data_IF_950720049539
#
_entry.id   IF_950720049539
#
_cell.length_a   1.000
_cell.length_b   1.000
_cell.length_c   1.000
_cell.angle_alpha   90.00
_cell.angle_beta   90.00
_cell.angle_gamma   90.00
#
_symmetry.space_group_name_H-M   'P 1'
#
loop_
_entity.id
_entity.type
_entity.pdbx_description
1 polymer ?
#
# COMPACT_ATOMS: atom_id res chain seq x y z
N UNK A 1 -4.25 -17.72 10.47
CA UNK A 1 -5.05 -17.11 9.65
C UNK A 1 -4.06 -16.06 8.70
N UNK A 2 -5.22 -16.22 7.43
CA UNK A 2 -4.32 -14.91 6.30
C UNK A 2 -3.99 -14.14 6.44
N UNK A 3 -2.82 -13.14 6.55
CA UNK A 3 -2.90 -11.98 7.06
C UNK A 3 -3.35 -10.89 5.42
N UNK A 4 -4.02 -9.82 5.85
CA UNK A 4 -5.02 -9.09 4.57
C UNK A 4 -3.77 -8.22 4.09
N UNK A 5 -3.80 -7.73 2.96
CA UNK A 5 -3.10 -6.88 2.17
C UNK A 5 -4.13 -5.35 1.46
N UNK A 6 -4.79 -4.71 1.54
CA UNK A 6 -5.38 -3.38 1.01
C UNK A 6 -4.33 -3.40 -0.25
N UNK A 7 -4.39 -3.18 -1.78
CA UNK A 7 -3.67 -2.88 -2.07
C UNK A 7 -4.34 -1.51 -3.28
N UNK A 8 -4.07 0.12 -3.13
CA UNK A 8 -4.87 0.85 -3.77
C UNK A 8 -3.91 1.69 -4.64
N UNK A 9 -4.52 1.29 -5.74
CA UNK A 9 -4.35 1.87 -7.00
C UNK A 9 -5.21 1.83 -8.56
N UNK A 10 -5.28 2.87 -9.28
CA UNK A 10 -6.15 3.03 -9.90
C UNK A 10 -5.80 2.13 -11.78
N UNK A 11 -4.95 1.44 -11.84
CA UNK A 11 -4.51 0.32 -12.39
C UNK A 11 -4.71 -0.60 -12.47
N UNK A 12 -6.12 -1.05 -13.08
CA UNK A 12 -6.75 -2.39 -12.46
C UNK A 12 -6.14 -3.84 -12.75
N UNK A 13 -5.28 -3.73 -13.96
CA UNK A 13 -4.44 -4.46 -14.70
C UNK A 13 -3.59 -5.44 -13.43
N UNK A 14 -2.47 -3.79 -13.40
CA UNK A 14 -1.31 -4.48 -12.23
C UNK A 14 -2.06 -4.75 -10.63
N UNK A 15 -3.49 -4.06 -10.20
CA UNK A 15 -4.06 -4.75 -9.07
C UNK A 15 -3.76 -6.38 -9.14
N UNK A 16 -4.53 -6.75 -10.48
CA UNK A 16 -4.87 -7.97 -10.44
C UNK A 16 -3.54 -8.82 -10.34
N UNK A 17 -2.92 -8.14 -11.51
CA UNK A 17 -1.37 -9.11 -11.20
C UNK A 17 -0.68 -9.22 -9.78
N UNK A 18 -0.43 -8.18 -9.02
CA UNK A 18 -0.09 -8.02 -7.70
C UNK A 18 -0.90 -8.52 -7.21
N UNK A 19 -2.57 -9.04 -6.75
CA UNK A 19 -3.11 -9.61 -6.41
C UNK A 19 -2.85 -11.15 -6.42
N UNK A 20 -2.86 -11.53 -7.66
CA UNK A 20 -2.15 -12.92 -8.03
C UNK A 20 -1.25 -13.84 -6.96
N UNK A 21 0.05 -12.88 -7.25
CA UNK A 21 1.05 -13.13 -6.90
C UNK A 21 1.30 -13.04 -5.18
N UNK A 22 0.49 -12.53 -4.68
CA UNK A 22 -0.12 -12.02 -2.69
C UNK A 22 -0.57 -13.38 -2.72
N UNK A 23 -1.44 -13.47 -3.53
CA UNK A 23 -2.74 -14.69 -3.03
C UNK A 23 -1.50 -15.83 -2.54
N UNK A 24 -1.42 -15.57 -4.65
CA UNK A 24 -0.35 -17.55 -3.96
C UNK A 24 0.66 -17.47 -3.32
N UNK A 25 1.19 -16.60 -2.51
CA UNK A 25 2.18 -16.49 -1.02
C UNK A 25 1.19 -16.87 -0.34
N UNK A 26 0.15 -17.01 -0.24
CA UNK A 26 -0.51 -16.77 0.79
C UNK A 26 -1.55 -15.92 2.03
N UNK A 27 -1.46 -14.72 0.94
CA UNK A 27 -2.61 -13.34 1.63
C UNK A 27 -3.94 -13.47 1.19
N UNK A 28 -4.18 -12.90 1.77
CA UNK A 28 -5.51 -12.19 1.44
C UNK A 28 -5.83 -10.93 0.96
N UNK A 29 -6.57 -10.64 -0.06
CA UNK A 29 -6.33 -9.64 -0.85
C UNK A 29 -7.76 -8.68 -0.55
N UNK A 30 -7.68 -7.30 -0.78
CA UNK A 30 -8.76 -6.62 -0.54
C UNK A 30 -7.92 -5.12 -1.52
N UNK A 31 -8.89 -5.28 -2.28
CA UNK A 31 -8.57 -4.31 -3.64
C UNK A 31 -9.13 -2.85 -3.76
N UNK A 32 -8.32 -1.48 -3.78
CA UNK A 32 -9.04 -0.10 -3.89
C UNK A 32 -8.60 0.33 -4.94
N UNK A 33 -9.59 0.82 -5.94
CA UNK A 33 -9.13 1.60 -7.11
C UNK A 33 -8.83 3.60 -7.91
N UNK A 34 -9.59 4.20 -6.03
CA UNK A 34 -8.85 5.14 -5.87
C UNK A 34 -8.57 5.72 -4.77
N UNK A 35 -8.14 7.36 -4.05
CA UNK A 35 -8.19 7.09 -2.79
C UNK A 35 -9.07 7.08 -1.51
N UNK A 36 -10.11 7.57 -1.84
CA UNK A 36 -11.35 7.63 -1.44
C UNK A 36 -11.75 6.18 -0.71
N UNK A 37 -12.27 5.18 -1.63
CA UNK A 37 -12.38 3.97 -1.34
C UNK A 37 -11.27 3.58 -0.87
N UNK A 38 -9.83 3.23 -0.94
CA UNK A 38 -9.34 2.92 0.01
C UNK A 38 -8.85 3.09 1.50
N UNK A 39 -9.14 4.61 1.46
CA UNK A 39 -9.19 5.10 2.68
C UNK A 39 -10.21 4.27 3.67
N UNK A 40 -11.38 4.41 2.97
CA UNK A 40 -12.80 4.32 3.89
C UNK A 40 -12.32 2.27 3.96
N UNK A 41 -12.12 1.62 2.83
CA UNK A 41 -12.02 0.21 3.30
C UNK A 41 -10.49 0.02 4.24
N UNK A 42 -9.46 0.89 4.37
CA UNK A 42 -8.45 0.58 5.75
C UNK A 42 -8.92 0.72 6.95
N UNK A 43 -10.41 1.96 7.03
CA UNK A 43 -10.71 2.07 8.03
C UNK A 43 -11.73 0.80 8.72
N UNK A 44 -12.49 0.19 7.65
CA UNK A 44 -13.45 -0.21 7.94
C UNK A 44 -12.87 -1.99 7.75
N UNK A 45 -12.33 -2.44 6.90
CA UNK A 45 -11.39 -3.39 7.10
C UNK A 45 -10.18 -3.73 7.66
N UNK A 46 -9.26 -2.72 8.40
CA UNK A 46 -7.89 -2.71 9.04
C UNK A 46 -7.09 -3.56 8.45
N UNK A 47 -6.74 -3.55 7.71
CA UNK A 47 -5.91 -4.68 7.20
C UNK A 47 -4.55 -4.56 7.81
N UNK A 48 -3.66 -5.61 7.59
CA UNK A 48 -2.20 -5.73 8.33
C UNK A 48 -1.05 -4.79 7.82
N UNK A 49 -1.70 -4.54 5.97
CA UNK A 49 -0.80 -3.93 5.49
C UNK A 49 -1.36 -3.09 4.16
N UNK A 50 -0.79 -2.00 3.93
CA UNK A 50 -1.40 -1.35 2.83
C UNK A 50 -0.57 -0.92 1.77
N UNK A 51 -0.61 -1.31 0.42
CA UNK A 51 0.44 -0.92 -0.68
C UNK A 51 -0.54 0.09 -1.54
N UNK A 52 0.07 1.28 -1.34
CA UNK A 52 -0.73 2.41 -2.06
C UNK A 52 0.20 2.83 -2.62
N UNK A 53 -0.63 3.29 -4.01
CA UNK A 53 -0.31 4.67 -5.13
C UNK A 53 -0.38 6.07 -4.69
N UNK A 54 0.84 6.35 -5.27
CA UNK A 54 0.73 7.62 -4.74
C UNK A 54 -0.27 8.97 -5.75
N UNK A 55 -0.59 8.18 -7.37
CA UNK A 55 -1.28 9.35 -8.23
C UNK A 55 -2.54 8.24 -8.52
N UNK A 56 -3.49 8.65 -7.34
CA UNK A 56 -4.65 8.05 -7.23
C UNK A 56 -6.12 9.08 -7.37
N UNK A 57 -7.16 8.72 -7.88
CA UNK A 57 -7.98 9.71 -8.50
C UNK A 57 -8.58 10.28 -6.89
N UNK A 58 -9.78 11.45 -6.96
CA UNK A 58 -10.39 11.51 -5.57
C UNK A 58 -9.51 11.77 -4.52
N UNK A 59 -8.47 10.57 -4.00
CA UNK A 59 -7.65 11.34 -3.18
C UNK A 59 -6.27 10.66 -3.47
N UNK A 60 -5.36 11.85 -3.11
CA UNK A 60 -3.96 11.25 -3.80
C UNK A 60 -3.42 10.47 -2.24
N UNK A 61 -2.27 9.60 -2.57
CA UNK A 61 -1.71 8.76 -2.26
C UNK A 61 -1.13 9.15 -0.64
N UNK A 62 -0.34 10.61 -0.75
CA UNK A 62 0.01 11.37 0.30
C UNK A 62 -1.15 11.42 1.20
N UNK A 63 -1.98 12.04 0.86
CA UNK A 63 -3.50 12.03 1.52
C UNK A 63 -4.28 11.33 2.57
N UNK A 64 -4.17 9.99 1.88
CA UNK A 64 -4.69 8.59 2.34
C UNK A 64 -3.45 8.22 3.55
N UNK A 65 -2.46 8.44 3.09
CA UNK A 65 -1.02 7.93 3.98
C UNK A 65 -0.83 9.10 5.15
N UNK A 66 -1.47 10.41 5.05
CA UNK A 66 -1.33 11.51 6.19
C UNK A 66 -2.43 11.04 6.98
N UNK A 67 -3.40 11.28 6.66
CA UNK A 67 -4.59 10.64 7.58
C UNK A 67 -4.64 9.54 8.33
N UNK A 68 -4.33 8.48 7.29
CA UNK A 68 -4.12 7.17 8.47
C UNK A 68 -2.88 7.33 9.52
N UNK A 69 -2.00 7.72 9.21
CA UNK A 69 -0.50 7.92 10.37
C UNK A 69 -0.92 8.51 11.50
N UNK A 70 -1.77 9.87 11.20
CA UNK A 70 -1.98 10.60 12.22
C UNK A 70 -3.49 10.09 12.74
N UNK A 71 -3.85 9.24 12.63
CA UNK A 71 -4.60 8.59 13.45
C UNK A 71 -4.75 7.41 14.43
N UNK A 72 -4.81 7.66 15.72
CA UNK A 72 -3.82 6.33 16.67
C UNK A 72 -4.77 5.01 16.34
N UNK A 73 -5.95 4.93 15.97
CA UNK A 73 -6.61 3.98 15.47
C UNK A 73 -5.59 2.72 14.28
N UNK A 74 -5.09 3.49 13.37
CA UNK A 74 -5.21 3.21 12.24
C UNK A 74 -3.03 3.37 12.06
N UNK A 75 -2.15 4.37 12.97
CA UNK A 75 -1.13 3.98 12.64
C UNK A 75 -0.31 3.30 12.65
N UNK A 76 -0.46 2.50 13.07
CA UNK A 76 0.41 0.93 13.30
C UNK A 76 0.27 0.05 12.10
N UNK A 77 -0.54 0.05 11.28
CA UNK A 77 -0.36 -0.04 9.54
C UNK A 77 0.71 -0.01 8.92
N UNK A 78 1.57 -1.10 8.60
CA UNK A 78 2.37 -0.10 7.87
C UNK A 78 1.76 -0.28 6.11
N UNK A 79 2.34 0.90 5.83
CA UNK A 79 1.98 1.38 4.20
C UNK A 79 3.50 1.65 3.42
N UNK A 80 3.00 0.69 2.78
CA UNK A 80 4.43 0.62 1.26
C UNK A 80 3.90 1.60 0.10
N UNK A 81 4.52 2.97 -0.02
CA UNK A 81 4.26 3.85 -1.32
C UNK A 81 4.90 3.39 -2.61
N UNK A 82 3.97 2.89 -3.35
CA UNK A 82 3.91 2.01 -4.61
C UNK A 82 3.53 3.00 -5.91
N UNK A 83 5.13 3.72 -6.60
CA UNK A 83 4.92 4.84 -7.31
C UNK A 83 5.55 4.11 -8.88
N UNK A 84 5.28 4.72 -10.09
CA UNK A 84 6.11 4.88 -11.06
C UNK A 84 6.81 6.11 -10.98
N UNK A 85 6.88 6.50 -9.91
CA UNK A 85 8.03 7.83 -9.32
C UNK A 85 9.12 7.41 -8.80
N UNK A 86 10.58 7.24 -9.34
CA UNK A 86 11.83 7.03 -8.36
C UNK A 86 12.29 8.23 -8.32
N UNK A 87 11.96 9.65 -8.26
CA UNK A 87 12.41 10.59 -7.20
C UNK A 87 12.58 10.19 -5.96
N UNK A 88 14.00 11.30 -5.53
CA UNK A 88 14.73 10.83 -4.27
C UNK A 88 13.49 12.30 -3.23
N UNK A 89 12.85 13.17 -4.12
CA UNK A 89 11.72 13.69 -3.25
C UNK A 89 10.46 12.94 -3.28
N UNK A 90 10.07 12.43 -3.92
CA UNK A 90 8.67 11.36 -3.35
C UNK A 90 8.86 10.38 -2.51
N UNK A 91 10.30 10.01 -2.32
CA UNK A 91 10.78 9.10 -1.38
C UNK A 91 10.93 9.69 -0.05
N UNK A 92 11.06 10.55 0.32
CA UNK A 92 11.47 11.92 1.40
C UNK A 92 10.18 11.71 1.93
N UNK A 93 9.23 12.49 0.51
CA UNK A 93 7.95 13.24 1.38
C UNK A 93 6.78 11.62 2.12
N UNK A 94 7.04 10.54 0.95
CA UNK A 94 6.25 9.69 1.59
C UNK A 94 6.88 9.15 3.26
N UNK A 95 8.27 9.01 3.24
CA UNK A 95 8.54 8.70 4.60
C UNK A 95 8.37 9.85 5.34
N UNK A 96 8.50 11.55 5.41
CA UNK A 96 8.05 12.01 6.38
C UNK A 96 6.64 12.32 6.53
N UNK A 97 5.77 11.32 6.15
CA UNK A 97 4.02 11.39 6.16
C UNK A 97 4.17 9.91 6.95
N UNK A 98 5.28 9.03 7.05
CA UNK A 98 5.23 7.92 8.08
C UNK A 98 5.06 6.90 7.49
N UNK A 99 4.96 6.14 6.30
CA UNK A 99 5.06 5.54 5.07
C UNK A 99 6.20 4.06 5.80
N UNK A 100 6.63 3.30 5.67
CA UNK A 100 7.48 2.43 6.44
C UNK A 100 8.24 1.68 5.13
N UNK A 101 7.97 2.18 4.33
CA UNK A 101 8.60 1.35 2.53
C UNK A 101 8.14 2.36 1.61
N UNK A 102 8.74 2.33 0.62
CA UNK A 102 8.48 3.05 -0.90
C UNK A 102 9.13 1.80 -1.75
N UNK A 103 8.55 1.52 -3.29
CA UNK A 103 8.73 1.16 -3.85
C UNK A 103 7.82 1.51 -5.17
N UNK A 104 9.09 1.50 -6.40
CA UNK A 104 8.84 1.68 -7.55
C UNK A 104 8.18 0.97 -8.63
N UNK A 105 7.81 1.86 -9.28
CA UNK A 105 6.78 0.74 -10.52
C UNK A 105 8.18 0.78 -11.83
N UNK A 106 8.70 0.00 -13.06
CA UNK A 106 8.09 -1.16 -13.10
C UNK A 106 8.68 -1.91 -11.07
N UNK A 107 8.36 -2.81 -10.96
CA UNK A 107 8.81 -3.27 -9.53
C UNK A 107 9.55 -5.16 -9.67
N UNK A 108 10.15 -5.26 -9.05
CA UNK A 108 10.52 -6.41 -8.71
C UNK A 108 9.50 -7.41 -7.85
N UNK A 109 8.69 -8.43 -7.97
CA UNK A 109 7.94 -9.00 -7.23
C UNK A 109 8.60 -9.67 -6.15
N UNK A 110 9.73 -10.18 -6.51
CA UNK A 110 10.64 -10.93 -5.07
C UNK A 110 11.13 -9.51 -3.99
N UNK A 111 11.11 -8.52 -5.00
CA UNK A 111 11.37 -7.44 -3.65
C UNK A 111 10.75 -6.87 -2.93
N UNK A 112 9.44 -7.18 -3.23
CA UNK A 112 8.00 -6.50 -2.91
C UNK A 112 7.37 -7.42 -1.93
N UNK A 113 7.76 -8.86 -2.48
CA UNK A 113 7.08 -9.80 -1.44
C UNK A 113 8.80 -9.82 -0.25
N UNK A 114 9.69 -9.29 -0.32
CA UNK A 114 10.42 -10.02 1.29
C UNK A 114 10.09 -8.35 1.68
N UNK A 115 9.79 -6.90 0.95
CA UNK A 115 9.42 -5.85 1.83
C UNK A 115 8.19 -6.33 3.02
N UNK A 116 7.03 -6.95 1.96
CA UNK A 116 5.95 -7.46 3.07
C UNK A 116 6.63 -8.31 4.04
N UNK A 117 6.74 -9.07 3.42
CA UNK A 117 7.25 -10.40 4.64
C UNK A 117 8.06 -9.33 6.18
N UNK A 118 9.29 -8.50 5.60
CA UNK A 118 9.80 -7.84 6.47
C UNK A 118 9.06 -6.96 7.74
N UNK A 119 8.03 -6.42 7.05
CA UNK A 119 7.24 -5.59 7.44
C UNK A 119 5.81 -5.91 8.30
N UNK A 120 5.45 -7.38 7.94
CA UNK A 120 4.73 -8.44 8.40
C UNK A 120 5.36 -8.61 9.93
N UNK A 121 7.16 -8.80 9.82
CA UNK A 121 7.00 -10.06 10.68
C UNK A 121 7.24 -11.10 10.09
N UNK A 122 7.28 -11.44 9.32
CA UNK A 122 7.85 -13.04 8.64
C UNK A 122 8.70 -13.61 7.99
#
# INVERSE_FOLDING_TARGET
MAKRILIVDDEVQLVEMVKMRLEAAGYEIISAYDGQDGFDKAKHDKPDLIILDLMLPKMDGYKVCGLLKNDARYSNIPIIMFTARAQEEDARLGKDLGAEEYVTKPFDPKILLSKIKELLGE
#
